data_IF_601875052347
#
_entry.id   IF_601875052347
#
_cell.length_a   1.000
_cell.length_b   1.000
_cell.length_c   1.000
_cell.angle_alpha   90.00
_cell.angle_beta   90.00
_cell.angle_gamma   90.00
#
_symmetry.space_group_name_H-M   'P 1'
#
loop_
_entity.id
_entity.type
_entity.pdbx_description
1 polymer ?
#
# COMPACT_ATOMS: atom_id res chain seq x y z
N UNK A 1 -18.19 30.14 11.59
CA UNK A 1 -16.92 29.90 10.62
C UNK A 1 -16.45 28.44 11.50
N UNK A 2 -16.89 26.91 10.17
CA UNK A 2 -16.45 26.03 11.32
C UNK A 2 -14.79 25.57 11.13
N UNK A 3 -13.96 25.88 11.28
CA UNK A 3 -12.71 25.22 11.64
C UNK A 3 -13.05 23.41 11.65
N UNK A 4 -12.64 22.72 10.75
CA UNK A 4 -12.97 21.55 10.86
C UNK A 4 -11.54 21.21 11.25
N UNK A 5 -11.28 20.77 12.73
CA UNK A 5 -9.92 20.14 13.05
C UNK A 5 -10.06 18.98 12.42
N UNK A 6 -8.95 19.25 11.29
CA UNK A 6 -8.49 18.21 10.91
C UNK A 6 -7.23 17.43 11.67
N UNK A 7 -7.98 16.39 12.72
CA UNK A 7 -6.85 15.67 13.40
C UNK A 7 -5.86 14.89 12.34
N UNK A 8 -5.19 14.72 12.43
CA UNK A 8 -3.97 14.31 11.54
C UNK A 8 -4.98 12.54 11.95
N UNK A 9 -5.16 11.89 10.59
CA UNK A 9 -5.81 10.97 10.68
C UNK A 9 -4.68 9.47 11.07
N UNK A 10 -3.41 10.12 10.76
CA UNK A 10 -1.88 8.77 11.02
C UNK A 10 -1.37 8.81 12.40
N UNK A 11 -2.30 9.99 12.97
CA UNK A 11 -1.88 10.05 14.76
C UNK A 11 -2.74 9.85 15.54
N UNK A 12 -2.93 9.22 16.77
CA UNK A 12 -3.99 9.28 17.89
C UNK A 12 -3.22 9.69 19.02
N UNK A 13 -3.75 9.61 20.68
CA UNK A 13 -3.46 9.61 21.62
C UNK A 13 -3.85 8.12 22.17
N UNK A 14 -2.54 7.87 23.11
CA UNK A 14 -3.10 6.52 23.92
C UNK A 14 -3.69 7.03 24.87
N UNK A 15 -4.09 5.90 26.03
CA UNK A 15 -4.72 6.09 27.34
C UNK A 15 -3.32 6.65 28.13
N UNK A 16 -1.60 6.13 28.10
CA UNK A 16 -0.74 6.75 28.52
C UNK A 16 -0.10 7.27 28.50
N UNK A 17 -1.09 8.45 27.86
CA UNK A 17 -0.46 10.02 27.15
C UNK A 17 0.64 9.73 26.34
N UNK A 18 0.97 8.64 25.39
CA UNK A 18 1.54 8.25 24.27
C UNK A 18 1.34 8.45 22.87
N UNK A 19 2.04 8.54 22.12
CA UNK A 19 1.74 8.45 20.24
C UNK A 19 1.48 7.62 19.63
N UNK A 20 0.57 7.23 19.35
CA UNK A 20 0.70 6.76 18.02
C UNK A 20 0.43 7.06 16.66
N UNK A 21 1.51 6.52 15.74
CA UNK A 21 1.35 7.48 14.50
C UNK A 21 1.49 6.36 13.57
N UNK A 22 0.47 6.41 12.89
CA UNK A 22 1.12 5.06 11.24
C UNK A 22 1.34 5.86 10.02
N UNK A 23 2.89 5.90 9.66
CA UNK A 23 3.16 6.37 8.32
C UNK A 23 2.54 6.00 7.27
N UNK A 24 1.81 6.40 6.00
CA UNK A 24 1.29 5.75 4.60
C UNK A 24 1.63 6.35 3.31
N UNK A 25 1.85 5.72 2.26
CA UNK A 25 2.22 6.01 1.33
C UNK A 25 1.09 6.09 0.59
N UNK A 26 0.23 7.31 0.45
CA UNK A 26 -1.34 7.68 -0.34
C UNK A 26 -0.96 7.04 -1.65
N UNK A 27 -1.75 6.98 -1.77
CA UNK A 27 -2.39 6.09 -3.36
C UNK A 27 -1.69 5.15 -3.57
N UNK A 28 -1.34 4.47 -3.04
CA UNK A 28 -0.38 3.04 -3.47
C UNK A 28 -1.65 1.61 -3.82
N UNK A 29 -2.83 2.62 -4.10
CA UNK A 29 -3.46 1.26 -4.70
C UNK A 29 -3.33 0.24 -5.75
N UNK A 30 -2.69 1.94 -7.02
CA UNK A 30 -2.56 1.62 -8.38
C UNK A 30 -1.32 0.98 -8.44
N UNK A 31 0.18 1.40 -7.81
CA UNK A 31 1.03 0.69 -7.86
C UNK A 31 0.79 -0.68 -7.57
N UNK A 32 0.15 -1.10 -6.42
CA UNK A 32 -0.32 -2.68 -5.88
C UNK A 32 -1.08 -3.45 -6.97
N UNK A 33 -1.99 -2.69 -7.23
CA UNK A 33 -2.90 -3.30 -8.69
C UNK A 33 -2.16 -3.94 -9.64
N UNK A 34 -1.30 -2.72 -10.40
CA UNK A 34 -0.68 -2.99 -11.54
C UNK A 34 0.82 -3.92 -11.46
N UNK A 35 0.84 -4.54 -9.88
CA UNK A 35 2.13 -5.28 -9.89
C UNK A 35 1.36 -6.80 -9.28
N UNK A 36 0.42 -6.51 -8.97
CA UNK A 36 -0.26 -7.87 -8.95
C UNK A 36 -1.09 -8.45 -9.97
N UNK A 37 -1.08 -8.08 -11.06
CA UNK A 37 -1.93 -8.30 -12.27
C UNK A 37 -0.51 -8.74 -13.13
N UNK A 38 0.59 -9.29 -12.79
CA UNK A 38 1.67 -9.63 -13.21
C UNK A 38 1.73 -10.60 -14.99
N UNK A 39 2.06 -11.30 -14.57
CA UNK A 39 2.73 -11.55 -16.37
C UNK A 39 1.12 -12.68 -17.21
N UNK A 40 -0.17 -12.66 -16.34
CA UNK A 40 -0.86 -13.38 -16.61
C UNK A 40 -2.83 -12.97 -16.25
N UNK A 41 -3.38 -13.59 -17.09
CA UNK A 41 -4.97 -12.80 -16.89
C UNK A 41 -4.86 -13.39 -15.32
N UNK A 42 -5.87 -12.34 -14.39
CA UNK A 42 -6.19 -12.51 -12.76
C UNK A 42 -7.56 -12.40 -12.59
N UNK A 43 -8.10 -13.14 -11.75
CA UNK A 43 -9.41 -12.34 -11.84
C UNK A 43 -9.52 -11.52 -10.34
N UNK A 44 -10.64 -10.91 -10.78
CA UNK A 44 -10.60 -9.66 -9.79
C UNK A 44 -10.58 -9.65 -8.64
N UNK A 45 -11.56 -10.91 -7.40
CA UNK A 45 -11.29 -11.65 -6.34
C UNK A 45 -10.05 -12.27 -5.82
N UNK A 46 -8.89 -12.76 -7.21
CA UNK A 46 -7.94 -12.70 -6.48
C UNK A 46 -6.97 -11.76 -6.00
N UNK A 47 -7.04 -10.45 -7.02
CA UNK A 47 -6.42 -9.79 -6.43
C UNK A 47 -7.35 -8.68 -5.05
N UNK A 48 -8.67 -8.87 -5.11
CA UNK A 48 -9.14 -8.77 -3.49
C UNK A 48 -8.20 -9.66 -2.24
N UNK A 49 -8.07 -10.77 -2.30
CA UNK A 49 -7.37 -11.63 -1.22
C UNK A 49 -5.61 -11.26 -1.17
N UNK A 50 -5.08 -10.71 -2.44
CA UNK A 50 -3.46 -10.59 -2.27
C UNK A 50 -3.41 -9.36 -1.70
N UNK A 51 -4.12 -8.16 -2.17
CA UNK A 51 -4.02 -6.70 -1.98
C UNK A 51 -4.04 -6.28 -0.47
N UNK A 52 -4.62 -6.76 0.51
CA UNK A 52 -4.62 -6.72 1.99
C UNK A 52 -2.74 -6.88 2.16
N UNK A 53 -2.49 -7.98 1.81
CA UNK A 53 -1.38 -8.70 2.33
C UNK A 53 0.20 -7.11 2.06
N UNK A 54 -0.23 -6.69 0.75
CA UNK A 54 0.72 -5.70 -0.24
C UNK A 54 0.44 -4.11 0.24
N UNK A 55 0.03 -3.72 0.77
CA UNK A 55 -0.36 -2.88 1.19
C UNK A 55 -0.72 -2.55 2.22
N UNK A 56 -0.73 -3.37 3.18
CA UNK A 56 -0.70 -3.50 4.64
C UNK A 56 -2.14 -2.81 5.47
N UNK A 57 -3.26 -2.92 4.69
CA UNK A 57 -4.05 -2.55 5.18
C UNK A 57 -5.46 -3.98 5.09
N UNK A 58 -6.08 -4.48 6.04
CA UNK A 58 -6.99 -5.24 6.26
C UNK A 58 -7.83 -4.91 5.40
N UNK A 59 -8.06 -3.45 5.26
CA UNK A 59 -9.99 -3.16 5.32
C UNK A 59 -9.23 -2.71 3.19
N UNK A 60 -10.02 -3.90 2.40
CA UNK A 60 -9.60 -3.15 1.06
C UNK A 60 -11.03 -3.20 1.36
N UNK A 61 -11.56 -2.19 0.57
CA UNK A 61 -12.82 -1.59 -0.08
C UNK A 61 -13.44 -2.31 -1.31
N UNK A 62 -13.99 -3.53 -1.51
CA UNK A 62 -14.69 -4.09 -3.04
C UNK A 62 -14.72 -2.98 -3.98
N UNK A 63 -15.32 -2.28 -3.44
CA UNK A 63 -15.90 -0.87 -4.46
C UNK A 63 -15.04 -0.01 -5.15
N UNK A 64 -13.95 0.09 -4.17
CA UNK A 64 -12.78 0.79 -4.31
C UNK A 64 -11.87 -0.17 -5.66
N UNK A 65 -12.05 -1.15 -5.10
CA UNK A 65 -11.00 -1.60 -5.95
C UNK A 65 -11.69 -1.96 -7.06
N UNK A 66 -12.53 -2.16 -8.28
CA UNK A 66 -13.36 -2.42 -9.03
C UNK A 66 -13.28 -0.95 -9.80
N UNK A 67 -13.71 -0.06 -8.86
CA UNK A 67 -13.58 1.17 -9.36
C UNK A 67 -12.03 1.84 -10.04
N UNK A 68 -11.18 1.63 -9.41
CA UNK A 68 -9.69 1.38 -9.58
C UNK A 68 -9.24 0.44 -11.04
N UNK A 69 -9.64 -0.54 -10.96
CA UNK A 69 -9.65 -1.30 -12.28
C UNK A 69 -9.87 -0.82 -13.41
N UNK A 70 -11.48 -0.23 -13.31
CA UNK A 70 -12.13 0.29 -14.52
C UNK A 70 -11.18 1.40 -14.99
N UNK A 71 -10.67 2.69 -13.90
CA UNK A 71 -9.97 3.57 -14.15
C UNK A 71 -8.61 2.65 -14.84
N UNK A 72 -8.04 2.10 -14.61
CA UNK A 72 -6.64 1.30 -14.89
C UNK A 72 -7.11 0.94 -16.68
N UNK A 73 -8.50 0.16 -16.82
CA UNK A 73 -8.98 -0.07 -18.01
C UNK A 73 -9.26 1.08 -18.43
N UNK A 74 -9.94 2.19 -18.73
CA UNK A 74 -10.27 3.29 -19.49
C UNK A 74 -8.46 4.30 -19.55
N UNK A 75 -7.83 4.07 -19.04
CA UNK A 75 -6.39 4.70 -19.26
C UNK A 75 -5.50 3.49 -20.33
N UNK A 76 -6.23 2.28 -20.57
CA UNK A 76 -5.41 0.92 -21.23
C UNK A 76 -4.21 1.02 -20.64
N UNK A 77 -3.85 1.24 -19.37
CA UNK A 77 -2.95 0.31 -18.53
C UNK A 77 -3.39 -1.17 -18.56
N UNK A 78 -4.53 -1.59 -18.45
CA UNK A 78 -5.10 -2.93 -18.00
C UNK A 78 -6.20 -3.23 -19.37
N UNK A 79 -6.09 -4.53 -19.61
CA UNK A 79 -7.13 -4.94 -20.48
C UNK A 79 -8.34 -5.99 -19.36
N UNK A 80 -9.40 -6.32 -19.70
CA UNK A 80 -9.82 -7.15 -18.90
C UNK A 80 -11.01 -8.36 -20.17
N UNK A 81 -10.61 -9.10 -19.84
CA UNK A 81 -11.83 -10.15 -21.02
C UNK A 81 -12.84 -10.83 -19.97
N UNK A 82 -14.38 -11.21 -20.05
CA UNK A 82 -15.13 -12.25 -19.79
C UNK A 82 -14.77 -13.72 -20.86
N UNK A 83 -14.06 -14.57 -19.51
CA UNK A 83 -13.82 -16.22 -19.59
C UNK A 83 -15.21 -16.68 -19.33
N UNK A 84 -15.68 -17.33 -19.83
CA UNK A 84 -16.95 -18.32 -19.92
C UNK A 84 -16.67 -19.98 -20.79
N UNK A 85 -15.46 -20.17 -20.54
CA UNK A 85 -15.11 -21.55 -21.00
C UNK A 85 -15.37 -22.09 -19.86
N UNK A 86 -15.47 -21.98 -18.96
CA UNK A 86 -15.08 -22.91 -17.67
C UNK A 86 -16.32 -23.00 -16.90
N UNK A 87 -16.75 -24.46 -16.09
CA UNK A 87 -18.05 -24.49 -15.56
C UNK A 87 -17.99 -23.80 -14.78
N UNK A 88 -19.43 -22.94 -14.68
CA UNK A 88 -19.88 -21.75 -13.72
C UNK A 88 -19.90 -20.34 -14.34
N UNK A 89 -20.50 -19.31 -13.43
CA UNK A 89 -21.02 -17.80 -14.50
C UNK A 89 -19.66 -17.58 -14.98
N UNK A 90 -19.84 -17.07 -15.97
CA UNK A 90 -18.46 -16.14 -16.83
C UNK A 90 -17.59 -15.42 -15.73
N UNK A 91 -16.63 -15.35 -15.61
CA UNK A 91 -15.58 -14.50 -15.03
C UNK A 91 -14.53 -13.81 -15.49
N UNK A 92 -14.27 -12.46 -15.36
CA UNK A 92 -13.97 -11.42 -15.68
C UNK A 92 -12.65 -11.37 -15.52
N UNK A 93 -11.61 -11.75 -16.20
CA UNK A 93 -9.99 -11.40 -15.83
C UNK A 93 -9.31 -10.16 -16.64
N UNK A 94 -8.44 -10.09 -16.01
CA UNK A 94 -7.50 -8.74 -16.19
C UNK A 94 -6.29 -9.04 -16.17
N UNK A 95 -5.69 -7.59 -17.26
CA UNK A 95 -4.20 -8.02 -17.77
C UNK A 95 -3.35 -6.94 -18.11
N UNK A 96 -2.28 -7.01 -17.23
CA UNK A 96 -1.61 -5.51 -17.02
C UNK A 96 -1.06 -5.36 -18.68
N UNK A 97 -1.14 -4.31 -19.61
CA UNK A 97 -0.95 -3.91 -20.94
C UNK A 97 0.97 -3.56 -20.81
N UNK A 98 1.28 -2.97 -21.87
CA UNK A 98 2.76 -2.78 -22.20
C UNK A 98 2.58 -1.28 -21.69
N UNK A 99 1.62 -0.60 -21.91
CA UNK A 99 1.79 0.60 -21.30
C UNK A 99 1.20 0.58 -19.75
N UNK A 100 0.81 -0.12 -19.19
CA UNK A 100 0.96 -0.48 -17.54
C UNK A 100 2.11 -0.78 -17.13
N UNK A 101 2.87 -1.66 -18.10
CA UNK A 101 3.97 -2.49 -17.56
C UNK A 101 5.03 -0.78 -17.12
N UNK A 102 4.97 -0.07 -18.41
CA UNK A 102 5.97 1.12 -18.30
C UNK A 102 5.16 2.41 -17.25
N UNK A 103 4.30 2.26 -16.37
CA UNK A 103 3.41 2.95 -15.91
C UNK A 103 4.15 2.42 -14.40
N UNK A 104 4.13 0.95 -14.50
CA UNK A 104 4.45 0.59 -12.65
C UNK A 104 5.82 0.66 -12.80
N UNK A 105 6.75 0.63 -13.69
CA UNK A 105 8.31 1.17 -14.02
C UNK A 105 8.25 2.38 -13.39
N UNK A 106 7.56 3.44 -13.53
CA UNK A 106 7.70 4.82 -13.18
C UNK A 106 7.13 4.70 -11.82
N UNK A 107 6.35 4.36 -11.48
CA UNK A 107 5.71 3.98 -9.87
C UNK A 107 7.43 3.25 -8.87
N UNK A 108 7.83 2.39 -9.60
CA UNK A 108 8.74 2.01 -9.22
C UNK A 108 10.11 2.66 -8.67
N UNK A 109 10.34 3.73 -10.15
CA UNK A 109 11.30 4.62 -9.71
C UNK A 109 10.94 5.38 -8.78
N UNK A 110 9.45 6.23 -8.54
CA UNK A 110 9.48 6.76 -8.04
C UNK A 110 9.63 6.69 -6.19
N UNK A 111 9.16 5.26 -6.42
CA UNK A 111 8.91 4.71 -5.11
C UNK A 111 10.60 4.43 -4.14
N UNK A 112 11.36 4.05 -5.32
CA UNK A 112 12.79 3.90 -4.99
C UNK A 112 13.18 5.58 -4.77
N UNK A 113 13.06 6.58 -5.10
CA UNK A 113 13.24 7.73 -4.77
C UNK A 113 12.60 8.41 -3.55
N UNK A 114 11.45 8.02 -3.33
CA UNK A 114 11.10 8.04 -1.73
C UNK A 114 11.46 7.28 -0.78
N UNK A 115 12.18 5.97 -0.92
CA UNK A 115 12.70 5.35 -0.06
C UNK A 115 13.95 5.88 0.32
N UNK A 116 15.13 6.21 -0.88
CA UNK A 116 16.13 7.06 -0.54
C UNK A 116 15.88 8.62 -0.14
N UNK A 117 14.77 9.38 0.16
CA UNK A 117 14.68 10.41 0.51
C UNK A 117 14.08 10.29 2.40
N UNK A 118 13.62 9.46 2.63
CA UNK A 118 13.35 8.79 3.84
C UNK A 118 14.44 8.35 4.40
N UNK A 119 15.19 7.82 3.84
CA UNK A 119 16.33 7.47 4.14
C UNK A 119 17.34 7.86 4.83
N UNK A 120 17.39 9.23 4.08
CA UNK A 120 18.39 10.67 4.45
C UNK A 120 17.62 11.52 5.52
N UNK A 121 16.41 11.39 5.07
CA UNK A 121 15.43 12.04 6.67
C UNK A 121 16.01 11.51 7.94
N UNK A 122 15.45 10.25 7.91
CA UNK A 122 15.93 9.23 9.21
C UNK A 122 16.92 9.21 10.01
N UNK A 123 18.12 9.37 8.65
CA UNK A 123 19.79 9.60 9.36
C UNK A 123 19.82 10.93 9.61
N UNK A 124 19.09 11.87 9.63
CA UNK A 124 19.56 13.33 9.88
C UNK A 124 18.50 13.47 11.35
N UNK A 125 17.61 12.88 11.27
CA UNK A 125 17.03 12.67 12.94
C UNK A 125 17.44 12.12 13.78
N UNK A 126 18.65 10.79 13.75
CA UNK A 126 19.62 10.24 14.23
C UNK A 126 20.79 10.74 14.32
N UNK A 127 21.14 11.59 13.27
CA UNK A 127 22.35 12.17 13.58
C UNK A 127 22.25 13.31 14.76
N UNK A 128 21.10 14.12 14.49
CA UNK A 128 21.03 14.83 15.84
C UNK A 128 20.78 14.66 16.93
N UNK A 129 20.93 13.41 17.19
CA UNK A 129 20.88 12.43 18.68
C UNK A 129 20.02 13.08 20.08
N UNK A 130 20.13 14.33 19.88
CA UNK A 130 19.88 14.60 21.72
C UNK A 130 18.13 14.94 21.47
N UNK A 131 17.50 14.83 19.96
CA UNK A 131 15.95 15.88 20.01
C UNK A 131 15.08 14.17 20.43
N UNK A 132 15.79 13.08 19.09
CA UNK A 132 14.63 12.39 19.41
C UNK A 132 15.11 11.27 19.65
N UNK A 133 14.27 10.74 21.28
CA UNK A 133 14.28 9.35 22.10
C UNK A 133 14.10 8.27 21.35
N UNK A 134 14.56 7.25 20.77
CA UNK A 134 13.73 6.50 20.25
C UNK A 134 13.12 5.26 21.75
N UNK A 135 12.58 5.51 21.92
CA UNK A 135 11.97 4.33 23.51
C UNK A 135 12.10 3.24 22.41
N UNK A 136 13.14 1.82 23.14
CA UNK A 136 13.26 0.91 22.70
C UNK A 136 12.04 -0.19 22.39
N UNK A 137 11.72 -0.78 21.48
CA UNK A 137 10.89 -1.15 21.49
C UNK A 137 10.73 -2.68 22.56
N UNK A 138 9.58 -2.75 23.39
CA UNK A 138 9.70 -3.39 24.43
C UNK A 138 9.69 -5.04 24.00
N UNK A 139 9.73 -5.81 22.70
CA UNK A 139 10.36 -6.93 22.40
C UNK A 139 11.75 -7.42 22.41
N UNK A 140 12.72 -6.14 22.64
CA UNK A 140 14.09 -6.34 23.27
C UNK A 140 14.23 -6.64 24.48
N UNK A 141 13.28 -6.79 25.51
CA UNK A 141 13.43 -6.96 26.52
C UNK A 141 12.62 -8.47 27.34
N UNK A 142 12.26 -8.93 26.32
CA UNK A 142 11.99 -10.23 26.77
C UNK A 142 12.92 -11.30 26.49
N UNK A 143 13.77 -10.89 25.63
CA UNK A 143 15.00 -11.45 25.72
C UNK A 143 16.47 -11.84 26.06
N UNK A 144 15.42 -11.65 27.79
CA UNK A 144 16.75 -11.90 29.10
C UNK A 144 17.38 -13.28 28.72
N UNK A 145 18.62 -13.50 29.45
CA UNK A 145 19.86 -14.20 29.44
C UNK A 145 19.07 -15.08 30.35
N UNK A 146 18.45 -16.26 29.74
CA UNK A 146 18.10 -17.38 30.45
C UNK A 146 19.28 -17.78 31.07
N UNK A 147 19.26 -17.44 32.39
CA UNK A 147 20.60 -18.51 33.33
C UNK A 147 20.63 -19.81 33.56
#
# INVERSE_FOLDING_TARGET
MHGRRHGSRNRRRLQDGGWQVRARVERFGEPALLLLLGDGPTHGYELLERLPALIGDERVDVGNVYRALRALEDEELVVSEWRGDLPGPAKRTYTRTAQGDAVLASWLDSLEALRAELTTFLDRAREGGDHVRTTPSTDAELAGPGS
#
